data_IF_878199856297
#
_entry.id   IF_878199856297
#
_cell.length_a   1.000
_cell.length_b   1.000
_cell.length_c   1.000
_cell.angle_alpha   90.00
_cell.angle_beta   90.00
_cell.angle_gamma   90.00
#
_symmetry.space_group_name_H-M   'P 1'
#
loop_
_entity.id
_entity.type
_entity.pdbx_description
1 polymer ?
#
# COMPACT_ATOMS: atom_id res chain seq x y z
N UNK A 1 5.38 9.94 20.57
CA UNK A 1 6.22 8.35 20.07
C UNK A 1 6.54 8.38 18.74
N UNK A 2 7.76 8.25 18.10
CA UNK A 2 7.84 7.63 16.38
C UNK A 2 7.07 7.08 16.27
N UNK A 3 6.54 6.64 15.45
CA UNK A 3 5.76 4.89 15.17
C UNK A 3 6.98 4.06 14.61
N UNK A 4 6.73 2.81 14.46
CA UNK A 4 7.40 1.51 14.21
C UNK A 4 6.70 0.63 13.08
N UNK A 5 7.56 -0.11 13.06
CA UNK A 5 7.36 -1.70 12.37
C UNK A 5 6.47 -2.61 12.93
N UNK A 6 5.16 -3.29 13.16
CA UNK A 6 4.73 -3.76 13.79
C UNK A 6 5.07 -5.22 12.96
N UNK A 7 5.56 -5.60 11.89
CA UNK A 7 5.39 -6.94 11.10
C UNK A 7 6.21 -6.06 9.72
N UNK A 8 7.09 -6.87 9.42
CA UNK A 8 7.36 -7.13 7.85
C UNK A 8 6.41 -8.75 7.55
N UNK A 9 6.01 -8.57 6.12
CA UNK A 9 5.26 -10.51 5.40
C UNK A 9 5.63 -10.30 4.35
N UNK A 10 5.99 -11.37 4.00
CA UNK A 10 5.60 -12.24 2.97
C UNK A 10 5.15 -12.88 2.67
N UNK A 11 4.44 -12.62 0.61
CA UNK A 11 3.75 -13.71 -0.01
C UNK A 11 4.07 -15.39 0.05
N UNK A 12 2.82 -15.60 0.75
CA UNK A 12 3.08 -17.65 0.61
C UNK A 12 2.34 -17.50 -0.41
N UNK A 13 2.74 -18.21 -1.74
CA UNK A 13 2.14 -18.51 -2.98
C UNK A 13 0.83 -19.46 -2.02
N UNK A 14 -0.44 -19.03 -2.32
CA UNK A 14 -1.55 -19.61 -2.15
C UNK A 14 -2.56 -19.82 -3.63
N UNK A 15 -3.11 -21.18 -3.47
CA UNK A 15 -3.57 -21.63 -4.59
C UNK A 15 -5.14 -21.46 -4.42
N UNK A 16 -5.83 -20.95 -4.99
CA UNK A 16 -7.32 -20.38 -4.72
C UNK A 16 -8.30 -20.43 -5.84
N UNK A 17 -9.44 -20.97 -5.91
CA UNK A 17 -10.38 -20.26 -7.07
C UNK A 17 -10.52 -18.72 -7.32
N UNK A 18 -10.25 -17.64 -6.18
CA UNK A 18 -10.21 -16.39 -5.98
C UNK A 18 -8.94 -15.99 -6.32
N UNK A 19 -7.95 -16.67 -7.24
CA UNK A 19 -6.49 -15.48 -7.27
C UNK A 19 -7.40 -15.45 -8.84
N UNK A 20 -6.94 -14.27 -8.86
CA UNK A 20 -6.73 -13.22 -10.56
C UNK A 20 -5.99 -13.72 -11.75
N UNK A 21 -4.69 -14.57 -11.17
CA UNK A 21 -3.65 -14.97 -11.79
C UNK A 21 -4.18 -15.76 -12.53
N UNK A 22 -3.82 -16.19 -13.84
CA UNK A 22 -4.12 -17.31 -14.46
C UNK A 22 -3.43 -18.64 -14.07
N UNK A 23 -2.65 -18.38 -13.41
CA UNK A 23 -2.04 -20.29 -12.60
C UNK A 23 -2.68 -19.95 -11.69
N UNK A 24 -3.65 -19.74 -11.58
CA UNK A 24 -4.85 -19.86 -9.75
C UNK A 24 -3.85 -19.24 -8.52
N UNK A 25 -2.70 -18.97 -8.84
CA UNK A 25 -2.27 -18.21 -7.47
C UNK A 25 -2.04 -17.10 -7.36
N UNK A 26 -2.09 -16.68 -5.77
CA UNK A 26 -1.88 -15.25 -5.53
C UNK A 26 -0.36 -15.41 -4.27
N UNK A 27 -0.62 -14.38 -4.11
CA UNK A 27 0.56 -13.80 -3.08
C UNK A 27 -0.13 -13.10 -2.11
N UNK A 28 -1.36 -12.97 -2.38
CA UNK A 28 -2.22 -11.78 -1.32
C UNK A 28 -2.00 -12.60 0.03
N UNK A 29 -1.82 -13.37 0.42
CA UNK A 29 -1.60 -14.39 1.50
C UNK A 29 -0.23 -13.78 2.45
N UNK A 30 0.13 -12.64 2.71
CA UNK A 30 1.33 -12.28 3.10
C UNK A 30 1.25 -12.73 4.80
N UNK A 31 2.78 -13.22 5.56
CA UNK A 31 2.67 -13.73 6.83
C UNK A 31 3.54 -13.27 7.58
N UNK A 32 3.94 -12.82 8.76
CA UNK A 32 5.31 -11.98 8.91
C UNK A 32 6.25 -12.34 9.29
N UNK A 33 7.12 -12.38 8.89
CA UNK A 33 8.20 -13.26 9.36
C UNK A 33 9.18 -12.95 10.47
N UNK A 34 10.05 -13.66 11.36
CA UNK A 34 10.80 -13.83 12.87
C UNK A 34 11.81 -12.53 12.52
N UNK A 35 12.24 -12.02 11.42
CA UNK A 35 13.64 -11.18 11.14
C UNK A 35 13.65 -10.11 10.16
N UNK A 36 14.71 -9.16 10.08
CA UNK A 36 14.53 -8.24 9.02
C UNK A 36 14.67 -9.09 8.06
N UNK A 37 14.18 -8.02 6.54
CA UNK A 37 14.35 -8.51 5.79
C UNK A 37 15.36 -7.09 4.74
N UNK A 38 15.88 -7.69 3.40
CA UNK A 38 16.56 -6.62 2.54
C UNK A 38 15.09 -6.28 1.39
N UNK A 39 15.20 -5.38 1.44
CA UNK A 39 14.17 -4.39 1.01
C UNK A 39 15.15 -3.89 -0.39
N UNK A 40 14.75 -4.11 -1.62
CA UNK A 40 15.17 -3.26 -2.83
C UNK A 40 14.36 -3.03 -3.63
N UNK A 41 15.14 -1.92 -4.78
CA UNK A 41 14.38 -1.22 -5.64
C UNK A 41 13.41 -1.90 -6.35
N UNK A 42 13.60 -3.30 -6.70
CA UNK A 42 12.66 -4.55 -7.22
C UNK A 42 11.67 -4.69 -6.57
N UNK A 43 11.52 -4.82 -5.14
CA UNK A 43 10.81 -5.44 -4.14
C UNK A 43 11.30 -6.06 -2.88
N UNK A 44 10.28 -6.53 -2.11
CA UNK A 44 11.05 -7.06 -0.89
C UNK A 44 11.34 -8.33 -1.19
N UNK A 45 12.81 -8.92 -0.81
CA UNK A 45 12.93 -10.04 -0.66
C UNK A 45 12.67 -11.16 -0.37
N UNK A 46 12.42 -12.39 -0.87
CA UNK A 46 11.13 -13.30 -0.60
C UNK A 46 9.84 -13.38 -0.69
N UNK A 47 9.49 -12.14 -0.78
CA UNK A 47 8.14 -11.56 -1.57
C UNK A 47 7.73 -12.14 -2.69
N UNK A 48 6.80 -13.05 -2.82
CA UNK A 48 5.92 -13.86 -3.89
C UNK A 48 5.20 -12.53 -4.47
N UNK A 49 5.35 -11.85 -5.53
CA UNK A 49 4.47 -11.31 -7.09
C UNK A 49 3.87 -12.02 -7.93
N UNK A 50 2.77 -12.49 -7.79
CA UNK A 50 1.71 -12.89 -9.04
C UNK A 50 1.47 -11.75 -9.40
N UNK A 51 2.07 -11.94 -10.93
CA UNK A 51 1.58 -11.13 -12.36
C UNK A 51 1.89 -9.74 -12.17
N UNK A 52 3.42 -9.86 -12.33
CA UNK A 52 4.80 -8.77 -12.07
C UNK A 52 4.45 -7.09 -12.99
N UNK A 53 3.93 -8.07 -13.85
CA UNK A 53 3.52 -6.54 -14.64
C UNK A 53 2.77 -5.25 -14.30
N UNK A 54 1.47 -6.19 -13.22
CA UNK A 54 0.29 -5.13 -12.69
C UNK A 54 0.41 -4.60 -11.34
N UNK A 55 1.54 -5.57 -10.32
CA UNK A 55 1.40 -6.07 -9.33
C UNK A 55 3.01 -5.67 -8.65
N UNK A 56 3.58 -5.01 -9.35
CA UNK A 56 5.13 -5.10 -9.31
C UNK A 56 5.36 -3.84 -9.80
N UNK A 57 6.71 -3.47 -9.67
CA UNK A 57 7.78 -2.44 -10.08
C UNK A 57 7.86 -0.97 -9.13
N UNK A 58 8.98 0.05 -9.88
CA UNK A 58 9.78 0.32 -8.88
C UNK A 58 8.80 1.55 -7.69
N UNK A 59 7.10 2.13 -8.40
CA UNK A 59 6.36 2.59 -7.47
C UNK A 59 5.26 1.62 -6.85
N UNK A 60 5.55 0.66 -6.74
CA UNK A 60 4.81 0.28 -5.71
C UNK A 60 5.80 -1.45 -5.16
N UNK A 61 7.30 -1.28 -5.11
CA UNK A 61 7.76 -2.38 -4.30
C UNK A 61 7.71 -2.55 -3.09
N UNK A 62 6.81 -1.59 -2.38
CA UNK A 62 6.63 -2.19 -0.37
C UNK A 62 4.86 -1.61 -0.58
N UNK A 63 4.05 -2.54 -0.06
CA UNK A 63 2.91 -2.00 0.11
C UNK A 63 2.60 -2.06 1.57
N UNK A 64 2.30 -0.71 2.48
CA UNK A 64 2.40 -0.64 3.69
C UNK A 64 0.49 -0.37 4.40
N UNK A 65 0.76 -0.50 5.42
CA UNK A 65 -0.51 -0.52 5.91
C UNK A 65 -0.87 -0.27 7.28
N UNK A 66 -1.77 0.46 8.04
CA UNK A 66 -1.62 0.81 9.33
C UNK A 66 -2.37 -0.32 10.27
N UNK A 67 -2.05 -0.63 11.80
CA UNK A 67 -2.13 -1.32 12.59
C UNK A 67 -4.01 -0.68 12.83
N UNK A 68 -4.00 0.71 12.72
CA UNK A 68 -5.14 1.38 13.64
C UNK A 68 -6.30 1.37 12.49
N UNK A 69 -5.46 1.59 10.81
CA UNK A 69 -6.38 1.16 10.20
C UNK A 69 -6.83 -0.18 9.88
N UNK A 70 -6.53 -0.85 10.20
CA UNK A 70 -6.72 -2.99 10.31
C UNK A 70 -7.55 -3.12 11.45
N UNK A 71 -7.42 -2.61 12.32
CA UNK A 71 -8.47 -2.49 14.12
C UNK A 71 -9.85 -2.35 13.42
N UNK A 72 -9.88 -0.96 12.79
CA UNK A 72 -11.36 -0.83 12.09
C UNK A 72 -11.67 -1.19 11.34
N UNK A 73 -11.03 -2.34 10.43
CA UNK A 73 -11.52 -3.24 10.06
C UNK A 73 -11.86 -4.51 10.35
N UNK A 74 -11.28 -5.25 11.13
CA UNK A 74 -11.50 -6.07 12.48
C UNK A 74 -12.52 -6.00 12.89
N UNK A 75 -12.73 -4.99 13.53
CA UNK A 75 -14.07 -4.65 14.31
C UNK A 75 -15.37 -4.71 13.47
N UNK A 76 -15.20 -3.89 12.19
CA UNK A 76 -16.22 -4.04 11.17
C UNK A 76 -16.90 -5.08 10.61
N UNK A 77 -15.58 -5.86 10.69
CA UNK A 77 -15.75 -7.68 9.89
C UNK A 77 -16.02 -8.52 11.00
N UNK A 78 -16.21 -8.27 12.69
CA UNK A 78 -16.42 -8.85 14.05
C UNK A 78 -15.48 -9.92 13.76
N UNK A 79 -14.26 -9.87 13.19
CA UNK A 79 -13.18 -10.87 12.67
C UNK A 79 -11.66 -10.00 13.49
N UNK A 80 -10.59 -11.48 13.55
CA UNK A 80 -9.20 -10.59 13.84
C UNK A 80 -9.02 -10.48 12.24
N UNK A 81 -7.91 -9.86 12.37
CA UNK A 81 -6.65 -9.09 11.11
C UNK A 81 -5.46 -9.33 11.39
N UNK A 82 -5.01 -10.35 11.02
CA UNK A 82 -3.30 -10.57 11.68
C UNK A 82 -2.74 -9.56 10.60
N UNK A 83 -1.06 -9.12 10.98
CA UNK A 83 -0.36 -8.38 10.10
C UNK A 83 -0.09 -9.17 8.97
N UNK A 84 -0.44 -8.38 8.12
CA UNK A 84 -0.06 -9.07 6.04
C UNK A 84 -1.83 -9.28 5.70
N UNK A 85 -2.61 -9.35 6.04
CA UNK A 85 -4.42 -9.45 5.86
C UNK A 85 -4.90 -8.40 4.86
N UNK A 86 -4.15 -7.50 4.21
CA UNK A 86 -4.09 -6.63 3.69
C UNK A 86 -3.94 -7.36 1.95
N UNK A 87 -2.31 -7.71 2.32
CA UNK A 87 -1.28 -8.46 1.30
C UNK A 87 0.06 -7.42 1.53
N UNK A 88 -0.11 -6.49 2.69
CA UNK A 88 0.64 -5.79 2.61
C UNK A 88 2.01 -6.23 3.21
N UNK A 89 3.10 -5.43 2.98
CA UNK A 89 4.95 -6.09 3.24
C UNK A 89 4.98 -5.11 4.52
N UNK A 90 4.42 -4.39 4.78
CA UNK A 90 4.81 -3.49 6.14
C UNK A 90 3.37 -2.85 6.53
N UNK A 91 3.82 -3.79 7.91
CA UNK A 91 2.20 -3.23 9.09
C UNK A 91 3.37 -2.46 9.97
N UNK A 92 2.43 -1.10 10.08
CA UNK A 92 3.34 -0.21 10.73
C UNK A 92 1.91 -0.06 11.93
N UNK A 93 2.73 1.12 13.21
CA UNK A 93 2.11 1.35 13.93
C UNK A 93 2.68 2.55 14.42
N UNK A 94 1.82 3.79 14.67
CA UNK A 94 1.61 4.78 15.02
C UNK A 94 2.52 5.95 13.98
N UNK A 95 1.57 5.25 12.49
CA UNK A 95 2.42 6.13 11.33
C UNK A 95 0.74 6.23 10.85
N UNK A 96 0.67 7.26 10.57
CA UNK A 96 -0.35 7.95 9.45
C UNK A 96 -0.64 7.92 8.04
N UNK A 97 -0.39 6.17 7.82
CA UNK A 97 -0.12 6.07 6.57
C UNK A 97 -1.37 6.33 5.58
N UNK A 98 -2.57 6.63 5.80
CA UNK A 98 -3.66 7.29 4.87
C UNK A 98 -3.10 8.67 4.83
N UNK A 99 -3.02 9.64 5.72
CA UNK A 99 -2.65 10.80 5.40
C UNK A 99 -0.88 11.18 5.29
N UNK A 100 -0.48 10.05 4.47
CA UNK A 100 1.23 10.39 4.04
C UNK A 100 0.86 11.37 3.05
N UNK A 101 2.00 12.05 2.77
CA UNK A 101 1.87 13.00 1.47
C UNK A 101 2.36 12.23 0.35
N UNK A 102 1.99 12.34 -1.25
CA UNK A 102 3.29 11.95 -1.83
C UNK A 102 4.39 12.35 -1.92
N UNK A 103 5.67 11.28 -2.27
CA UNK A 103 7.13 11.85 -2.03
C UNK A 103 7.73 12.09 -0.64
N UNK A 104 6.61 11.75 0.46
CA UNK A 104 7.40 11.95 1.74
C UNK A 104 8.73 10.91 1.45
N UNK A 105 8.77 10.98 2.41
CA UNK A 105 10.33 9.73 2.37
C UNK A 105 10.34 9.44 4.05
N UNK A 106 10.51 7.89 4.13
CA UNK A 106 10.65 7.18 5.32
C UNK A 106 11.73 6.28 5.45
N UNK A 107 12.28 7.05 7.08
CA UNK A 107 13.76 5.89 7.13
C UNK A 107 13.34 4.97 7.62
N UNK A 108 13.59 3.52 7.31
CA UNK A 108 12.92 2.67 8.25
C UNK A 108 14.13 1.57 8.23
N UNK A 109 14.66 1.23 9.40
CA UNK A 109 15.78 0.35 10.05
C UNK A 109 16.86 0.94 9.09
N UNK A 110 18.00 0.20 7.68
CA UNK A 110 18.51 0.89 7.33
C UNK A 110 18.30 1.17 5.34
N UNK A 111 16.83 1.02 5.30
CA UNK A 111 16.10 1.54 4.39
C UNK A 111 15.59 2.65 4.05
N UNK A 112 15.72 3.73 2.47
CA UNK A 112 14.86 5.02 2.51
C UNK A 112 13.77 4.73 1.52
N UNK A 113 12.46 4.95 2.11
CA UNK A 113 11.18 4.82 1.05
C UNK A 113 10.98 6.02 1.14
N UNK A 114 9.92 5.97 -0.32
CA UNK A 114 9.18 7.36 -0.46
C UNK A 114 7.37 6.95 -0.86
N UNK A 115 6.92 7.52 -0.54
CA UNK A 115 5.48 7.40 -0.32
C UNK A 115 5.22 7.63 -1.98
N UNK A 116 3.97 6.75 -2.61
CA UNK A 116 4.01 6.86 -4.31
C UNK A 116 2.28 6.72 -4.59
N UNK A 117 1.85 6.02 -4.08
CA UNK A 117 0.43 6.08 -4.24
C UNK A 117 -0.78 4.82 -3.51
N UNK A 118 -1.96 5.39 -3.45
CA UNK A 118 -2.59 4.73 -2.66
C UNK A 118 -2.91 3.33 -3.62
N UNK A 119 -3.13 1.99 -2.47
CA UNK A 119 -3.64 0.80 -3.15
C UNK A 119 -4.97 0.92 -3.64
N UNK A 120 -5.40 0.40 -4.74
CA UNK A 120 -6.48 0.04 -5.20
C UNK A 120 -7.28 -1.25 -4.84
N UNK A 121 -8.19 -1.25 -4.37
CA UNK A 121 -8.90 -3.12 -3.94
C UNK A 121 -9.41 -3.57 -4.84
N UNK A 122 -8.97 -4.72 -5.22
CA UNK A 122 -9.28 -5.95 -6.00
C UNK A 122 -9.86 -6.89 -5.87
N UNK A 123 -10.29 -8.04 -7.26
CA UNK A 123 -11.48 -9.24 -6.48
C UNK A 123 -10.87 -10.45 -6.12
N UNK A 124 -9.28 -10.14 -5.97
CA UNK A 124 -8.44 -11.21 -5.49
C UNK A 124 -8.30 -10.79 -3.92
N UNK A 125 -8.92 -9.56 -3.52
CA UNK A 125 -8.57 -9.07 -2.14
C UNK A 125 -10.04 -9.63 -1.70
N UNK A 126 -11.03 -9.02 -2.24
CA UNK A 126 -12.64 -9.25 -2.06
C UNK A 126 -12.63 -10.88 -1.93
N UNK A 127 -12.27 -11.62 -2.49
CA UNK A 127 -11.99 -13.33 -2.32
C UNK A 127 -11.22 -13.67 -1.17
N UNK A 128 -10.34 -13.34 -1.14
CA UNK A 128 -9.15 -13.88 -0.02
C UNK A 128 -9.90 -13.25 0.85
N UNK A 129 -10.68 -12.37 1.28
CA UNK A 129 -11.00 -11.95 2.58
C UNK A 129 -12.48 -12.94 2.38
N UNK A 130 -13.05 -13.65 1.54
CA UNK A 130 -14.46 -14.07 1.88
C UNK A 130 -15.84 -13.02 1.76
N UNK A 131 -15.30 -11.97 1.29
CA UNK A 131 -16.60 -10.46 1.33
C UNK A 131 -16.88 -10.25 0.13
N UNK A 132 -17.90 -10.02 -0.77
CA UNK A 132 -18.34 -10.11 -1.95
C UNK A 132 -18.33 -8.48 -2.31
N UNK A 133 -18.69 -7.53 -1.34
CA UNK A 133 -19.05 -6.19 -1.47
C UNK A 133 -17.73 -5.55 -0.64
N UNK A 134 -16.48 -6.06 -0.87
CA UNK A 134 -15.62 -5.85 -0.44
C UNK A 134 -14.70 -4.40 -0.37
N UNK A 135 -14.80 -4.43 -2.11
CA UNK A 135 -14.20 -3.43 -3.06
C UNK A 135 -14.80 -2.32 -3.17
N UNK A 136 -16.99 -2.05 -2.86
CA UNK A 136 -16.93 -0.89 -2.35
C UNK A 136 -17.30 -0.17 -0.88
N UNK A 137 -17.30 -1.14 -0.15
CA UNK A 137 -16.80 -0.51 1.43
C UNK A 137 -15.95 -0.28 1.38
N UNK A 138 -14.78 -1.13 0.94
CA UNK A 138 -13.31 -0.50 1.04
C UNK A 138 -13.09 1.03 0.73
N UNK A 139 -13.54 1.00 -0.90
CA UNK A 139 -13.97 2.36 -1.18
C UNK A 139 -14.59 3.85 -0.67
N UNK A 140 -15.56 3.07 -0.28
CA UNK A 140 -16.22 4.14 0.63
C UNK A 140 -15.37 4.44 2.40
N UNK A 141 -14.90 3.31 2.52
CA UNK A 141 -14.26 3.88 3.60
C UNK A 141 -12.97 4.75 3.64
N UNK A 142 -12.74 4.51 2.67
CA UNK A 142 -10.92 5.15 1.53
C UNK A 142 -9.98 5.36 2.42
N UNK A 143 -9.46 4.16 3.56
CA UNK A 143 -8.65 3.40 3.87
C UNK A 143 -7.28 2.58 3.36
N UNK A 144 -7.19 3.05 1.92
CA UNK A 144 -5.93 2.07 1.48
C UNK A 144 -4.74 1.76 1.36
N UNK A 145 -4.19 1.91 2.58
CA UNK A 145 -2.88 1.96 2.96
C UNK A 145 -1.91 2.64 1.26
N UNK A 146 -0.39 2.73 1.66
CA UNK A 146 0.41 3.28 0.52
C UNK A 146 1.06 2.21 0.54
N UNK A 147 1.35 1.96 -1.68
CA UNK A 147 2.84 1.80 -2.12
C UNK A 147 3.92 2.75 -1.53
N UNK A 148 5.24 2.27 -1.70
CA UNK A 148 6.43 2.60 -1.72
C UNK A 148 7.04 2.55 -2.33
N UNK A 149 8.42 3.27 -2.96
CA UNK A 149 9.50 3.11 -3.64
C UNK A 149 10.49 2.62 -2.98
N UNK A 150 11.48 2.13 -3.11
CA UNK A 150 13.07 1.82 -2.40
C UNK A 150 14.09 3.05 -2.90
N UNK A 151 14.21 3.83 -2.06
CA UNK A 151 14.82 5.01 -2.62
C UNK A 151 16.41 4.26 -2.59
N UNK A 152 16.70 3.94 -1.34
CA UNK A 152 17.98 2.92 -0.77
C UNK A 152 17.70 1.80 -0.23
N UNK A 153 18.01 0.16 -0.79
CA UNK A 153 17.96 -0.30 -0.19
C UNK A 153 18.79 -0.85 1.07
N UNK A 154 17.91 -1.57 1.62
CA UNK A 154 18.32 -1.96 3.51
C UNK A 154 17.62 -2.89 3.82
N UNK A 155 17.59 -3.95 4.96
CA UNK A 155 16.99 -4.40 6.32
C UNK A 155 16.13 -3.64 6.41
N UNK A 156 15.12 -4.28 6.50
CA UNK A 156 13.63 -4.00 7.39
C UNK A 156 13.46 -4.97 8.44
N UNK A 157 12.83 -4.42 9.92
CA UNK A 157 12.54 -5.71 10.81
C UNK A 157 11.45 -5.14 11.46
N UNK A 158 11.14 -6.32 11.95
CA UNK A 158 9.76 -5.60 13.05
C UNK A 158 10.19 -5.04 14.60
N UNK A 159 10.00 -3.85 14.86
CA UNK A 159 10.32 -3.25 15.88
C UNK A 159 11.03 -1.92 15.13
N UNK A 160 11.74 -1.67 14.29
CA UNK A 160 12.19 -0.52 14.03
C UNK A 160 11.31 0.80 13.33
N UNK A 161 11.94 1.75 14.05
CA UNK A 161 11.56 3.09 14.09
C UNK A 161 10.98 3.25 12.47
N UNK A 162 9.99 3.78 12.22
CA UNK A 162 9.27 4.64 11.37
C UNK A 162 9.21 6.12 11.14
N UNK A 163 10.89 6.81 10.54
CA UNK A 163 10.94 7.74 10.60
C UNK A 163 10.47 8.64 9.35
N UNK A 164 9.61 10.02 9.31
CA UNK A 164 9.57 11.06 8.26
C UNK A 164 11.07 11.81 8.00
N UNK A 165 12.01 11.59 7.05
CA UNK A 165 12.81 12.42 7.16
C UNK A 165 12.59 13.68 6.09
N UNK A 166 11.79 13.43 5.23
CA UNK A 166 11.69 14.33 4.13
C UNK A 166 10.04 14.37 4.31
N UNK A 167 9.59 15.68 4.26
CA UNK A 167 7.66 15.35 3.44
C UNK A 167 7.86 16.86 2.61
N UNK A 168 6.83 16.91 1.47
CA UNK A 168 7.18 17.75 0.53
C UNK A 168 5.68 18.24 1.09
N UNK A 169 5.76 20.04 0.29
CA UNK A 169 5.14 20.56 1.38
C UNK A 169 3.27 20.81 0.20
N UNK A 170 3.20 19.93 -0.99
CA UNK A 170 2.05 20.40 -1.22
C UNK A 170 1.00 19.46 -1.12
N UNK A 171 1.33 18.37 0.16
CA UNK A 171 0.30 18.61 1.34
C UNK A 171 -0.92 17.50 0.62
N UNK A 172 -0.63 17.17 -0.97
CA UNK A 172 -1.39 16.36 -1.46
C UNK A 172 -1.46 15.04 -0.70
N UNK A 173 -1.87 14.17 -0.08
CA UNK A 173 -2.34 12.82 0.83
C UNK A 173 -2.53 11.25 0.01
N UNK A 174 -2.20 10.36 0.50
CA UNK A 174 -2.53 8.81 -0.03
C UNK A 174 -3.91 8.62 -0.22
N UNK A 175 -5.06 9.50 1.09
CA UNK A 175 -6.19 9.13 0.93
C UNK A 175 -6.88 10.49 -0.01
N UNK A 176 -5.91 11.85 -0.28
CA UNK A 176 -6.82 12.24 -1.17
C UNK A 176 -6.33 12.14 -2.91
N UNK A 177 -5.41 11.50 -2.56
CA UNK A 177 -5.07 10.72 -4.41
C UNK A 177 -6.51 9.73 -4.44
N UNK A 178 -6.55 9.00 -3.60
CA UNK A 178 -7.70 7.53 -3.68
C UNK A 178 -8.75 8.62 -4.16
N UNK A 179 -9.52 8.97 -2.84
CA UNK A 179 -10.74 9.56 -3.17
C UNK A 179 -11.33 10.22 -4.36
N UNK A 180 -10.13 11.13 -5.26
CA UNK A 180 -10.02 11.76 -6.31
C UNK A 180 -9.79 10.88 -7.45
N UNK A 181 -9.16 10.09 -6.98
CA UNK A 181 -9.45 8.74 -7.93
C UNK A 181 -10.71 7.87 -8.28
N UNK A 182 -11.71 7.89 -6.99
CA UNK A 182 -12.54 6.98 -7.06
C UNK A 182 -14.12 7.45 -6.39
N UNK A 183 -13.80 8.63 -5.73
CA UNK A 183 -15.38 9.08 -5.05
C UNK A 183 -15.44 10.62 -5.57
N UNK A 184 -14.36 11.50 -5.46
CA UNK A 184 -14.49 13.02 -5.43
C UNK A 184 -13.50 13.65 -6.54
N UNK A 185 -14.09 13.50 -8.02
CA UNK A 185 -13.20 14.17 -8.96
C UNK A 185 -13.10 15.54 -9.11
N UNK A 186 -13.68 16.40 -8.37
CA UNK A 186 -13.59 17.85 -8.16
C UNK A 186 -11.73 17.68 -7.03
N UNK A 187 -11.71 16.47 -6.54
CA UNK A 187 -10.23 16.82 -5.73
C UNK A 187 -8.61 16.13 -7.24
N UNK A 188 -8.96 15.67 -8.41
CA UNK A 188 -8.16 15.49 -9.53
C UNK A 188 -7.18 16.58 -9.78
N UNK A 189 -7.88 17.87 -9.72
CA UNK A 189 -6.68 18.88 -9.97
C UNK A 189 -5.61 18.96 -8.78
N UNK A 190 -6.22 18.97 -7.82
CA UNK A 190 -5.12 18.47 -6.72
C UNK A 190 -3.50 17.49 -7.27
N UNK A 191 -3.99 16.73 -7.57
CA UNK A 191 -2.95 15.56 -7.86
C UNK A 191 -2.04 16.04 -8.70
N UNK A 192 -2.40 17.23 -9.30
CA UNK A 192 -1.01 17.71 -10.12
C UNK A 192 -0.08 18.52 -9.53
N UNK A 193 0.10 18.98 -8.06
CA UNK A 193 0.55 19.60 -7.37
C UNK A 193 1.57 18.66 -6.76
N UNK A 194 1.36 17.44 -6.88
CA UNK A 194 2.66 15.99 -6.66
C UNK A 194 3.16 15.91 -7.68
N UNK A 195 4.87 16.11 -8.16
CA UNK A 195 5.32 15.88 -8.61
C UNK A 195 6.20 14.45 -8.89
N UNK A 196 5.83 14.12 -7.48
CA UNK A 196 6.57 12.50 -7.62
C UNK A 196 5.43 11.59 -7.59
N UNK A 197 3.76 12.05 -8.06
CA UNK A 197 3.19 11.04 -8.16
C UNK A 197 2.96 10.24 -9.70
N UNK A 198 3.13 9.05 -9.54
CA UNK A 198 3.06 7.91 -10.90
C UNK A 198 2.97 8.66 -11.90
N UNK A 199 3.61 8.51 -12.94
CA UNK A 199 2.57 9.12 -14.24
C UNK A 199 1.83 8.73 -14.66
N UNK A 200 1.56 7.43 -14.68
CA UNK A 200 0.02 6.42 -15.13
C UNK A 200 -1.06 7.31 -14.36
N UNK A 201 -0.86 7.39 -13.27
CA UNK A 201 -1.78 7.91 -12.31
C UNK A 201 -2.32 9.62 -12.54
N UNK A 202 -1.01 10.41 -12.67
CA UNK A 202 -0.96 11.25 -13.36
C UNK A 202 -1.84 12.06 -14.87
N UNK A 203 -1.28 10.79 -15.13
CA UNK A 203 -1.67 10.68 -16.90
C UNK A 203 -3.62 10.78 -16.83
N UNK A 204 -4.04 9.81 -15.99
CA UNK A 204 -5.73 9.21 -15.49
C UNK A 204 -5.97 10.55 -15.24
N UNK A 205 -5.66 11.29 -14.28
CA UNK A 205 -6.04 12.81 -13.68
C UNK A 205 -5.99 13.73 -14.74
N UNK A 206 -4.83 13.57 -16.17
CA UNK A 206 -5.19 14.60 -17.12
C UNK A 206 -6.65 14.54 -18.16
N UNK A 207 -6.42 12.68 -18.72
CA UNK A 207 -7.50 12.30 -18.83
C UNK A 207 -8.89 12.70 -18.51
N UNK A 208 -9.25 13.00 -17.21
CA UNK A 208 -10.50 12.82 -16.46
C UNK A 208 -10.89 14.43 -16.52
N UNK A 209 -9.91 15.65 -16.07
CA UNK A 209 -9.64 17.16 -16.66
C UNK A 209 -10.49 17.18 -17.58
N UNK A 210 -9.66 17.01 -18.81
CA UNK A 210 -10.38 17.38 -20.14
C UNK A 210 -11.65 16.43 -20.44
N UNK A 211 -12.34 17.35 -20.66
CA UNK A 211 -13.64 16.48 -21.20
C UNK A 211 -13.41 15.53 -22.26
N UNK A 212 -14.00 14.64 -22.92
CA UNK A 212 -13.98 14.17 -24.87
C UNK A 212 -15.03 15.14 -25.43
#
# INVERSE_FOLDING_TARGET
MTGRVVAVNLGVVTEAEWAGDASGRSGIDKRPTDGAVLFRADGVAGDFIGERAHHGGPDQAVYAYAEEDAGWWATELGRDLRPGSFGENLTTYAVDVTGAVIGEQWQVGSALLQVTKPRTPCTTFAGYWGVPDLIKRFTARALPGAYLRVLREGEVGPGDPVQVVERPAHGVTIGEVFRALSLEPDLLPRLLDAPDLPGPIREKALRRLTPR
#
